data_IF_267172454549
#
_entry.id   IF_267172454549
#
_cell.length_a   1.000
_cell.length_b   1.000
_cell.length_c   1.000
_cell.angle_alpha   90.00
_cell.angle_beta   90.00
_cell.angle_gamma   90.00
#
_symmetry.space_group_name_H-M   'P 1'
#
loop_
_entity.id
_entity.type
_entity.pdbx_description
1 polymer ?
#
# COMPACT_ATOMS: atom_id res chain seq x y z
N UNK A 1 -3.30 0.63 -16.67
CA UNK A 1 -3.58 0.99 -15.06
C UNK A 1 -2.20 1.03 -14.22
N UNK A 2 -2.18 2.22 -13.59
CA UNK A 2 -1.18 2.42 -12.81
C UNK A 2 -1.47 1.31 -11.77
N UNK A 3 0.37 1.10 -11.09
CA UNK A 3 0.88 0.13 -10.28
C UNK A 3 1.64 0.70 -9.20
N UNK A 4 1.74 2.23 -9.82
CA UNK A 4 2.38 2.79 -8.34
C UNK A 4 1.85 3.73 -7.65
N UNK A 5 2.24 3.87 -6.45
CA UNK A 5 2.22 5.12 -5.47
C UNK A 5 2.97 5.92 -5.41
N UNK A 6 2.10 7.21 -5.45
CA UNK A 6 2.76 8.93 -5.65
C UNK A 6 2.43 9.59 -3.99
N UNK A 7 3.45 10.44 -3.59
CA UNK A 7 2.65 11.56 -2.81
C UNK A 7 2.91 12.42 -3.50
N UNK A 8 2.56 13.48 -3.23
CA UNK A 8 2.62 14.72 -4.11
C UNK A 8 2.33 15.77 -2.52
N UNK A 9 2.92 17.13 -3.62
CA UNK A 9 3.05 18.26 -2.57
C UNK A 9 1.58 18.77 -3.26
N UNK A 10 0.50 18.98 -1.93
CA UNK A 10 -0.49 19.84 -1.91
C UNK A 10 -0.58 21.25 -2.46
N UNK A 11 0.43 21.61 -2.11
CA UNK A 11 0.54 23.38 -2.40
C UNK A 11 0.81 23.77 -3.43
N UNK A 12 2.16 22.57 -4.23
CA UNK A 12 3.05 22.71 -5.02
C UNK A 12 2.69 22.34 -6.36
N UNK A 13 1.43 21.29 -6.14
CA UNK A 13 1.28 20.07 -7.06
C UNK A 13 2.17 19.26 -7.56
N UNK A 14 3.50 19.16 -7.13
CA UNK A 14 4.66 18.86 -7.44
C UNK A 14 4.62 17.31 -7.06
N UNK A 15 5.06 16.38 -7.04
CA UNK A 15 5.45 14.67 -6.80
C UNK A 15 6.17 14.97 -6.34
N UNK A 16 6.30 14.20 -5.03
CA UNK A 16 7.63 14.03 -3.88
C UNK A 16 8.05 13.07 -3.98
N UNK A 17 7.34 11.74 -4.05
CA UNK A 17 7.94 10.52 -4.34
C UNK A 17 7.21 9.32 -4.94
N UNK A 18 7.52 8.42 -5.43
CA UNK A 18 6.71 7.77 -6.46
C UNK A 18 7.51 6.25 -5.83
N UNK A 19 6.35 4.99 -5.62
CA UNK A 19 6.96 4.30 -5.29
C UNK A 19 6.64 2.98 -6.09
N UNK A 20 7.26 1.79 -6.98
CA UNK A 20 7.12 1.15 -7.89
C UNK A 20 7.50 -0.57 -7.26
N UNK A 21 6.76 -1.07 -7.49
CA UNK A 21 6.86 -2.81 -7.40
C UNK A 21 5.12 -4.16 -7.35
N UNK A 22 4.09 -3.13 -7.27
CA UNK A 22 3.42 -3.66 -7.65
C UNK A 22 3.29 -3.97 -8.45
N UNK A 23 2.99 -5.68 -9.24
CA UNK A 23 2.74 -5.91 -10.67
C UNK A 23 1.26 -5.63 -11.62
N UNK A 24 0.38 -5.18 -10.47
CA UNK A 24 -1.17 -4.86 -10.66
C UNK A 24 -1.75 -4.04 -10.31
N UNK A 25 -2.94 -3.37 -10.26
CA UNK A 25 -3.68 -2.06 -9.80
C UNK A 25 -3.03 -1.80 -8.34
N UNK A 26 -2.97 -0.91 -7.88
CA UNK A 26 -2.94 -0.41 -6.61
C UNK A 26 -4.46 -0.12 -6.14
N UNK A 27 -4.73 -0.61 -5.48
CA UNK A 27 -6.36 -0.71 -5.33
C UNK A 27 -7.10 0.41 -3.81
N UNK A 28 -5.48 0.02 -3.12
CA UNK A 28 -5.52 1.09 -1.68
C UNK A 28 -4.47 1.14 -1.16
N UNK A 29 -4.45 2.04 -0.35
CA UNK A 29 -2.83 2.63 0.38
C UNK A 29 -3.69 3.45 1.99
N UNK A 30 -2.78 3.02 2.60
CA UNK A 30 -2.85 3.99 3.89
C UNK A 30 -1.92 4.24 4.45
N UNK A 31 -1.49 5.47 5.41
CA UNK A 31 -0.33 5.73 5.96
C UNK A 31 -0.38 5.30 7.40
N UNK A 32 0.62 4.65 7.94
CA UNK A 32 0.87 4.98 9.35
C UNK A 32 2.15 4.95 9.58
N UNK A 33 2.08 6.52 10.61
CA UNK A 33 3.35 7.36 10.76
C UNK A 33 4.31 7.58 10.08
N UNK A 34 5.58 6.99 9.45
CA UNK A 34 6.58 7.20 8.66
C UNK A 34 6.33 6.03 7.38
N UNK A 35 5.34 5.47 7.26
CA UNK A 35 5.32 4.06 6.26
C UNK A 35 3.84 4.20 5.16
N UNK A 36 3.88 4.17 4.48
CA UNK A 36 3.20 3.89 3.63
C UNK A 36 2.84 2.27 3.34
N UNK A 37 1.60 1.55 3.45
CA UNK A 37 1.18 0.28 3.35
C UNK A 37 -0.15 -0.03 2.42
N UNK A 38 0.60 -0.55 1.34
CA UNK A 38 -0.39 -0.77 0.12
C UNK A 38 -0.59 -2.17 0.11
N UNK A 39 -2.18 -2.18 -0.44
CA UNK A 39 -3.05 -3.16 -1.37
C UNK A 39 -3.08 -3.48 -2.86
N UNK A 40 -2.68 -4.65 -3.64
CA UNK A 40 -3.08 -4.50 -4.98
C UNK A 40 -3.47 -5.87 -4.95
N UNK A 41 -4.41 -5.94 -6.14
CA UNK A 41 -5.22 -7.09 -7.34
C UNK A 41 -3.47 -7.83 -7.70
N UNK A 42 -2.22 -8.02 -7.32
CA UNK A 42 -1.22 -8.78 -8.01
C UNK A 42 -1.22 -9.50 -6.62
N UNK A 43 -1.90 -9.34 -5.42
CA UNK A 43 -2.23 -10.52 -3.95
C UNK A 43 -1.12 -10.32 -3.01
N UNK A 44 -0.36 -8.65 -3.06
CA UNK A 44 0.54 -8.26 -2.06
C UNK A 44 -0.36 -7.48 -1.56
N UNK A 45 0.61 -7.48 0.23
CA UNK A 45 0.79 -5.96 0.67
C UNK A 45 2.14 -5.53 0.42
N UNK A 46 2.23 -4.28 0.14
CA UNK A 46 3.99 -3.50 0.52
C UNK A 46 4.02 -2.40 1.41
N UNK A 47 4.73 -2.59 2.47
CA UNK A 47 4.68 -1.66 3.09
C UNK A 47 5.75 -0.75 2.39
N UNK A 48 6.39 0.77 2.27
CA UNK A 48 7.15 1.72 1.82
C UNK A 48 7.54 2.51 3.18
N UNK A 49 8.76 3.07 3.33
CA UNK A 49 9.05 4.06 4.24
C UNK A 49 9.24 4.97 3.57
N UNK A 50 8.12 6.12 4.07
CA UNK A 50 8.26 7.56 3.38
C UNK A 50 9.35 8.57 2.94
N UNK A 51 10.49 8.59 3.90
CA UNK A 51 11.58 9.07 4.20
C UNK A 51 12.45 9.01 2.63
N UNK A 52 12.69 7.18 2.64
CA UNK A 52 13.77 6.76 1.66
C UNK A 52 13.08 6.12 0.60
N UNK A 53 11.75 6.53 0.59
CA UNK A 53 11.02 5.64 -1.22
C UNK A 53 11.34 4.78 -1.09
N UNK A 54 11.90 3.43 -0.03
CA UNK A 54 12.18 2.04 -0.25
C UNK A 54 11.08 1.38 0.07
N UNK A 55 10.79 0.03 -0.20
CA UNK A 55 10.18 -0.93 0.22
C UNK A 55 10.69 -1.46 1.40
N UNK A 56 9.84 -1.56 2.55
CA UNK A 56 10.09 -2.33 3.34
C UNK A 56 10.08 -3.97 3.79
N UNK A 57 8.85 -4.53 3.08
CA UNK A 57 8.63 -5.33 3.59
C UNK A 57 7.22 -5.65 2.40
N UNK A 58 6.92 -6.92 2.26
CA UNK A 58 5.93 -7.65 1.09
C UNK A 58 5.62 -8.79 1.47
N UNK A 59 3.89 -8.86 1.61
CA UNK A 59 3.33 -10.10 2.02
C UNK A 59 2.79 -10.70 1.10
N UNK A 60 2.60 -11.35 0.57
CA UNK A 60 1.66 -12.54 -0.66
C UNK A 60 0.70 -12.87 -0.14
N UNK A 61 -0.36 -12.92 0.23
CA UNK A 61 -1.59 -13.41 0.35
C UNK A 61 -2.76 -14.14 -0.56
N UNK A 62 -2.37 -13.90 -1.57
CA UNK A 62 -3.21 -13.90 -2.71
C UNK A 62 -4.08 -14.45 -3.08
N UNK A 63 -4.84 -13.75 -4.26
CA UNK A 63 -6.00 -13.21 -3.89
C UNK A 63 -6.38 -11.78 -4.60
N UNK A 64 -7.25 -10.68 -4.78
CA UNK A 64 -7.30 -9.78 -5.00
C UNK A 64 -7.18 -8.67 -3.71
N UNK A 65 -6.36 -7.82 -3.08
CA UNK A 65 -6.50 -7.02 -2.33
C UNK A 65 -7.52 -5.64 -2.62
N UNK A 66 -8.56 -5.16 -2.03
CA UNK A 66 -9.58 -4.27 -2.24
C UNK A 66 -9.18 -3.14 -1.51
N UNK A 67 -8.99 -3.12 -0.22
CA UNK A 67 -8.97 -2.46 1.05
C UNK A 67 -7.99 -2.65 1.83
N UNK A 68 -7.13 -1.75 2.29
CA UNK A 68 -5.99 -1.79 3.84
C UNK A 68 -6.58 -0.76 4.12
N UNK A 69 -6.38 -0.73 5.79
CA UNK A 69 -6.90 -0.06 6.70
C UNK A 69 -5.76 0.35 7.94
N UNK A 70 -5.04 1.01 8.67
CA UNK A 70 -4.52 0.45 10.16
C UNK A 70 -5.21 1.15 11.36
N UNK A 71 -5.14 0.33 12.09
CA UNK A 71 -5.51 0.97 13.37
C UNK A 71 -4.96 0.54 14.72
N UNK A 72 -4.10 1.48 15.24
CA UNK A 72 -3.57 1.06 16.72
C UNK A 72 -2.63 0.33 16.21
N UNK A 73 -1.77 0.33 14.73
CA UNK A 73 -0.45 0.05 14.29
C UNK A 73 -1.24 -1.55 13.62
N UNK A 74 -2.17 -1.99 13.77
CA UNK A 74 -2.89 -3.08 13.33
C UNK A 74 -3.48 -2.97 11.54
N UNK A 75 -2.74 -3.61 10.60
CA UNK A 75 -3.32 -3.80 9.38
C UNK A 75 -4.46 -4.57 9.11
N UNK A 76 -5.53 -4.07 8.78
CA UNK A 76 -6.14 -4.77 8.46
C UNK A 76 -6.84 -4.89 6.99
N UNK A 77 -7.03 -5.92 6.78
CA UNK A 77 -7.37 -6.22 5.21
C UNK A 77 -8.66 -6.71 4.82
N UNK A 78 -9.52 -6.16 3.76
CA UNK A 78 -10.05 -6.60 2.97
C UNK A 78 -10.07 -7.32 1.63
N UNK A 79 -10.43 -8.38 1.15
CA UNK A 79 -10.21 -9.72 0.00
C UNK A 79 -11.87 -10.19 -0.13
N UNK A 80 -12.00 -10.58 -1.49
CA UNK A 80 -12.86 -11.01 -2.08
C UNK A 80 -13.29 -12.27 -1.40
N UNK A 81 -11.76 -13.21 -1.21
CA UNK A 81 -11.54 -14.30 -0.59
C UNK A 81 -12.04 -14.57 0.95
N UNK A 82 -12.40 -13.77 1.46
CA UNK A 82 -12.22 -13.66 2.73
C UNK A 82 -11.34 -12.09 3.62
N UNK A 83 -11.84 -11.66 4.80
CA UNK A 83 -11.31 -10.76 5.31
C UNK A 83 -9.99 -11.34 6.18
N UNK A 84 -8.50 -11.08 6.07
CA UNK A 84 -7.30 -11.21 6.29
C UNK A 84 -7.33 -10.64 7.47
N UNK A 85 -6.71 -11.17 8.72
CA UNK A 85 -5.90 -10.00 9.93
C UNK A 85 -4.17 -10.02 9.69
N UNK A 86 -3.35 -9.11 9.23
CA UNK A 86 -2.01 -8.99 9.33
C UNK A 86 -0.91 -8.45 10.52
N UNK A 87 -0.88 -9.14 11.05
CA UNK A 87 -0.44 -8.51 12.79
C UNK A 87 0.93 -7.67 12.79
#
# INVERSE_FOLDING_TARGET
>A
MDNTIKIWDIECGRELSKFEGHKDCVNSGTIDEDKIVSGSADGTIRTWDTISGKEVSQISLGGDIKTVTVAEGIITIGSIEGCYYVI
#
